data_IF_075664542506
#
_entry.id   IF_075664542506
#
_cell.length_a   1.000
_cell.length_b   1.000
_cell.length_c   1.000
_cell.angle_alpha   90.00
_cell.angle_beta   90.00
_cell.angle_gamma   90.00
#
_symmetry.space_group_name_H-M   'P 1'
#
loop_
_entity.id
_entity.type
_entity.pdbx_description
1 polymer ?
#
# COMPACT_ATOMS: atom_id res chain seq x y z
N UNK A 1 5.87 -10.80 -41.61
CA UNK A 1 6.56 -10.52 -40.29
C UNK A 1 5.43 -10.08 -39.07
N UNK A 2 4.54 -11.35 -38.44
CA UNK A 2 3.92 -10.44 -37.54
C UNK A 2 4.33 -10.48 -36.48
N UNK A 3 4.19 -8.93 -35.93
CA UNK A 3 4.81 -8.75 -34.56
C UNK A 3 3.50 -9.00 -33.06
N UNK A 4 3.98 -10.15 -33.02
CA UNK A 4 3.35 -10.67 -31.39
C UNK A 4 3.33 -9.68 -30.45
N UNK A 5 2.62 -8.49 -30.23
CA UNK A 5 1.91 -7.95 -29.28
C UNK A 5 1.58 -8.86 -28.15
N UNK A 6 2.48 -9.44 -27.29
CA UNK A 6 1.95 -10.00 -26.27
C UNK A 6 1.35 -9.23 -24.61
N UNK A 7 0.40 -9.21 -24.10
CA UNK A 7 -0.56 -8.62 -23.33
C UNK A 7 0.80 -8.55 -22.25
N UNK A 8 0.45 -6.99 -21.52
CA UNK A 8 1.37 -6.69 -20.36
C UNK A 8 1.52 -7.52 -19.49
N UNK A 9 1.76 -8.32 -18.69
CA UNK A 9 1.31 -9.02 -17.58
C UNK A 9 0.71 -8.28 -16.27
N UNK A 10 -0.32 -8.84 -15.51
CA UNK A 10 -0.95 -8.65 -14.61
C UNK A 10 -0.16 -8.26 -13.18
N UNK A 11 -0.99 -6.50 -12.98
CA UNK A 11 0.49 -6.40 -11.70
C UNK A 11 -0.78 -6.35 -10.65
N UNK A 12 -0.47 -6.37 -9.42
CA UNK A 12 -1.24 -6.27 -8.35
C UNK A 12 -0.21 -5.64 -6.73
N UNK A 13 -0.44 -4.63 -6.57
CA UNK A 13 0.17 -3.94 -5.41
C UNK A 13 -0.77 -3.95 -3.89
N UNK A 14 -0.65 -4.14 -3.09
CA UNK A 14 -1.68 -4.44 -1.61
C UNK A 14 -0.79 -3.43 -0.62
N UNK A 15 -1.52 -2.86 0.34
CA UNK A 15 -1.14 -1.78 1.51
C UNK A 15 -2.03 -2.36 2.53
N UNK A 16 -1.79 -2.72 3.95
CA UNK A 16 -2.44 -2.72 4.70
C UNK A 16 -1.82 -2.28 5.92
N UNK A 17 -2.01 -0.83 6.51
CA UNK A 17 -1.67 -1.02 7.91
C UNK A 17 -2.32 -0.09 8.74
N UNK A 18 -2.63 -0.82 9.51
CA UNK A 18 -3.54 -0.44 10.97
C UNK A 18 -2.80 0.07 11.93
N UNK A 19 -3.04 1.25 12.79
CA UNK A 19 -2.52 1.52 14.11
C UNK A 19 -3.33 2.58 14.73
N UNK A 20 -3.19 2.01 16.27
CA UNK A 20 -4.07 2.34 17.60
C UNK A 20 -3.43 2.64 18.55
N UNK A 21 -3.95 3.82 19.01
CA UNK A 21 -3.15 4.34 20.90
C UNK A 21 -4.58 3.70 21.65
N UNK A 22 -4.37 2.68 22.50
CA UNK A 22 -5.42 2.22 23.38
C UNK A 22 -5.16 2.65 25.04
N UNK A 23 -5.63 2.49 25.70
CA UNK A 23 -5.72 3.36 26.81
C UNK A 23 -6.63 1.64 27.47
N UNK A 24 -5.37 0.52 28.83
CA UNK A 24 -5.81 0.22 29.58
C UNK A 24 -6.83 0.56 30.85
N UNK A 25 -8.13 0.32 30.26
CA UNK A 25 -9.14 0.95 31.40
C UNK A 25 -8.86 0.57 33.20
N UNK A 26 -8.12 -0.45 33.54
CA UNK A 26 -8.15 -0.62 34.87
C UNK A 26 -6.55 -0.42 35.55
N UNK A 27 -5.40 -0.07 34.35
CA UNK A 27 -3.93 0.38 34.81
C UNK A 27 -3.88 2.09 34.13
N UNK A 28 -4.75 2.95 33.25
CA UNK A 28 -4.85 3.81 32.89
C UNK A 28 -3.47 3.90 31.97
N UNK A 29 -2.99 2.74 31.69
CA UNK A 29 -1.31 2.69 30.46
C UNK A 29 -1.96 2.64 29.18
N UNK A 30 -1.04 3.78 28.74
CA UNK A 30 -1.06 3.81 27.04
C UNK A 30 -0.51 2.92 26.26
N UNK A 31 -0.99 2.60 25.39
CA UNK A 31 -0.41 1.42 24.33
C UNK A 31 -0.34 1.64 23.10
N UNK A 32 0.94 1.65 22.27
CA UNK A 32 0.62 2.00 20.98
C UNK A 32 0.70 0.57 19.94
N UNK A 33 -0.24 0.33 19.34
CA UNK A 33 -0.18 -0.96 18.81
C UNK A 33 -0.29 -0.42 17.06
N UNK A 34 0.36 -1.74 16.22
CA UNK A 34 -0.15 -1.47 14.46
C UNK A 34 0.50 -3.18 14.65
N UNK A 35 -0.57 -3.07 13.46
CA UNK A 35 -0.51 -4.20 12.07
C UNK A 35 -0.84 -4.13 10.86
N UNK A 36 0.37 -5.21 10.23
CA UNK A 36 0.44 -5.12 8.77
C UNK A 36 -0.29 -6.38 7.88
N UNK A 37 -1.45 -6.65 8.52
CA UNK A 37 -1.94 -8.54 8.08
C UNK A 37 -3.33 -7.42 8.51
N UNK A 38 -4.36 -8.12 6.99
CA UNK A 38 -5.51 -7.99 7.25
C UNK A 38 -6.51 -8.75 8.37
N UNK A 39 -5.71 -9.66 8.54
CA UNK A 39 -6.16 -10.49 9.95
C UNK A 39 -6.08 -9.94 11.39
N UNK A 40 -5.26 -9.28 11.49
CA UNK A 40 -4.55 -8.19 12.56
C UNK A 40 -3.78 -9.72 13.18
N UNK A 41 -3.40 -10.50 13.04
CA UNK A 41 -2.38 -11.57 13.38
C UNK A 41 -1.20 -11.11 13.97
N UNK A 42 -0.75 -10.25 13.31
CA UNK A 42 0.56 -9.50 14.06
C UNK A 42 0.50 -8.20 14.57
N UNK A 43 -0.90 -7.81 15.25
CA UNK A 43 -1.04 -7.04 16.13
C UNK A 43 -0.42 -6.85 17.60
N UNK A 44 0.79 -6.10 17.30
CA UNK A 44 1.69 -6.00 18.59
C UNK A 44 1.90 -4.22 19.01
N UNK A 45 2.42 -4.48 20.36
CA UNK A 45 3.14 -3.93 20.51
C UNK A 45 4.48 -2.50 19.97
N UNK A 46 4.15 -1.29 19.63
CA UNK A 46 5.15 -0.71 18.52
C UNK A 46 5.81 0.34 19.54
N UNK A 47 7.02 1.08 19.22
CA UNK A 47 7.53 1.96 19.59
C UNK A 47 6.71 3.17 18.40
N UNK A 48 6.64 4.32 19.03
CA UNK A 48 6.75 5.43 17.73
C UNK A 48 7.45 5.67 16.76
N UNK A 49 9.05 5.34 16.90
CA UNK A 49 9.66 5.25 16.06
C UNK A 49 9.78 3.97 14.62
N UNK A 50 9.04 2.61 15.22
CA UNK A 50 8.70 2.05 14.26
C UNK A 50 7.72 2.03 13.69
N UNK A 51 6.62 2.69 14.28
CA UNK A 51 5.19 3.34 13.32
C UNK A 51 5.72 3.95 11.98
N UNK A 52 6.90 5.18 12.63
CA UNK A 52 7.27 5.91 11.56
C UNK A 52 7.65 4.73 10.47
N UNK A 53 8.71 4.17 10.45
CA UNK A 53 9.01 3.17 9.78
C UNK A 53 8.04 2.68 8.85
N UNK A 54 6.81 2.30 9.68
CA UNK A 54 6.07 1.31 9.08
C UNK A 54 5.40 2.32 7.94
N UNK A 55 5.14 3.31 8.11
CA UNK A 55 4.14 4.62 7.50
C UNK A 55 5.09 4.98 6.59
N UNK A 56 6.37 4.78 6.82
CA UNK A 56 7.41 5.49 5.81
C UNK A 56 7.47 4.49 4.54
N UNK A 57 7.35 2.97 5.01
CA UNK A 57 7.14 2.20 3.79
C UNK A 57 5.83 1.73 3.29
N UNK A 58 4.83 2.52 3.73
CA UNK A 58 3.42 2.41 3.34
C UNK A 58 3.39 3.29 2.10
N UNK A 59 3.63 4.45 2.55
CA UNK A 59 3.68 6.07 1.76
C UNK A 59 4.97 5.12 0.14
N UNK A 60 6.19 4.68 0.04
CA UNK A 60 6.73 3.85 -1.20
C UNK A 60 5.26 3.05 -1.80
N UNK A 61 4.69 2.22 -1.12
CA UNK A 61 3.23 1.13 -1.80
C UNK A 61 2.02 2.21 -2.67
N UNK A 62 2.00 3.79 -1.87
CA UNK A 62 1.39 4.36 -2.31
C UNK A 62 1.59 4.90 -3.32
N UNK A 63 3.25 5.50 -3.52
CA UNK A 63 3.70 5.78 -4.54
C UNK A 63 3.79 4.60 -5.76
N UNK A 64 3.89 3.50 -5.76
CA UNK A 64 3.34 2.27 -6.33
C UNK A 64 1.79 1.79 -6.86
N UNK A 65 1.12 2.52 -6.43
CA UNK A 65 -0.38 2.74 -6.52
C UNK A 65 -0.59 3.69 -7.70
N UNK A 66 -0.36 4.78 -7.26
CA UNK A 66 -0.16 5.91 -8.42
C UNK A 66 0.82 5.81 -9.94
N UNK A 67 2.11 5.21 -9.84
CA UNK A 67 2.54 4.64 -11.05
C UNK A 67 1.59 3.44 -11.43
N UNK A 68 0.94 2.38 -10.66
CA UNK A 68 0.08 1.68 -11.52
C UNK A 68 -1.78 2.53 -12.08
N UNK A 69 -1.83 3.19 -12.10
CA UNK A 69 -3.00 4.31 -12.00
C UNK A 69 -2.27 4.84 -13.54
N UNK A 70 -0.75 5.61 -13.20
CA UNK A 70 -0.71 6.23 -14.93
C UNK A 70 -0.41 5.67 -15.82
N UNK A 71 0.45 4.15 -15.46
CA UNK A 71 0.57 3.43 -16.22
C UNK A 71 -1.38 2.66 -17.19
N UNK A 72 -2.12 2.52 -16.53
CA UNK A 72 -3.52 2.13 -16.77
C UNK A 72 -3.81 3.42 -17.66
N UNK A 73 -3.31 4.67 -17.04
CA UNK A 73 -4.03 5.41 -18.17
C UNK A 73 -3.66 6.04 -19.17
N UNK A 74 -2.27 6.29 -19.35
CA UNK A 74 -1.17 5.85 -20.42
C UNK A 74 -1.92 4.74 -22.10
N UNK A 75 -1.58 3.67 -21.19
CA UNK A 75 -2.32 2.69 -22.30
C UNK A 75 -4.10 2.68 -22.28
N UNK A 76 -5.11 3.27 -22.01
CA UNK A 76 -5.72 3.62 -22.13
C UNK A 76 -5.82 4.32 -23.55
N UNK A 77 -4.92 5.75 -23.17
CA UNK A 77 -4.80 7.09 -24.11
C UNK A 77 -4.35 6.64 -25.69
N UNK A 78 -2.90 5.36 -25.26
CA UNK A 78 -2.37 5.06 -26.42
C UNK A 78 -3.58 3.88 -27.16
N UNK A 79 -4.42 3.37 -26.52
CA UNK A 79 -5.68 2.94 -27.77
C UNK A 79 -6.13 3.46 -28.70
N UNK A 80 -6.28 4.58 -27.34
CA UNK A 80 -7.46 5.45 -27.86
C UNK A 80 -7.03 6.16 -29.25
N UNK A 81 -5.86 6.59 -29.70
CA UNK A 81 -5.09 7.05 -31.31
C UNK A 81 -4.77 8.25 -30.61
N UNK A 82 -5.07 9.05 -29.40
CA UNK A 82 -4.81 10.59 -28.62
C UNK A 82 -3.48 10.59 -28.80
N UNK A 83 -2.64 10.76 -29.33
CA UNK A 83 -1.31 11.07 -29.14
C UNK A 83 -1.54 12.41 -28.54
N UNK A 84 -1.01 12.60 -27.25
CA UNK A 84 -0.86 14.14 -26.66
C UNK A 84 0.02 14.81 -27.60
#
# INVERSE_FOLDING_TARGET
>A
MSTTVQPPAEQTVSLILEAEVTTDLDTGRLTLVASTDHHMSDLDEVSPARLRGLVADARKRLDEFERLANEHEARILSRLGVAA
#
